data_IF_590379430600
#
_entry.id   IF_590379430600
#
_cell.length_a   1.000
_cell.length_b   1.000
_cell.length_c   1.000
_cell.angle_alpha   90.00
_cell.angle_beta   90.00
_cell.angle_gamma   90.00
#
_symmetry.space_group_name_H-M   'P 1'
#
loop_
_entity.id
_entity.type
_entity.pdbx_description
1 polymer ?
#
# COMPACT_ATOMS: atom_id res chain seq x y z
N UNK A 1 -36.41 -11.67 -2.45
CA UNK A 1 -36.74 -11.79 -3.69
C UNK A 1 -36.43 -9.85 -3.92
N UNK A 2 -35.40 -9.83 -4.39
CA UNK A 2 -34.26 -8.76 -4.77
C UNK A 2 -34.18 -8.61 -6.01
N UNK A 3 -34.25 -9.39 -6.91
CA UNK A 3 -33.13 -9.94 -8.25
C UNK A 3 -33.61 -9.60 -9.37
N UNK A 4 -34.22 -8.29 -9.40
CA UNK A 4 -35.09 -8.48 -10.99
C UNK A 4 -35.11 -6.82 -11.14
N UNK A 5 -34.32 -5.80 -10.46
CA UNK A 5 -34.10 -4.23 -11.09
C UNK A 5 -32.77 -3.79 -11.62
N UNK A 6 -32.00 -5.31 -11.92
CA UNK A 6 -31.10 -4.63 -12.87
C UNK A 6 -30.90 -5.01 -14.47
N UNK A 7 -31.87 -4.04 -14.95
CA UNK A 7 -31.88 -4.05 -16.35
C UNK A 7 -30.47 -4.02 -16.92
N UNK A 8 -29.81 -4.26 -18.05
CA UNK A 8 -28.31 -4.60 -18.06
C UNK A 8 -27.59 -3.37 -18.12
N UNK A 9 -27.47 -2.80 -17.31
CA UNK A 9 -26.79 -1.34 -17.41
C UNK A 9 -24.91 -2.12 -17.80
N UNK A 10 -24.87 -1.20 -18.64
CA UNK A 10 -23.48 -1.57 -19.35
C UNK A 10 -22.48 -1.11 -18.06
N UNK A 11 -21.96 -2.15 -17.68
CA UNK A 11 -20.78 -2.00 -16.30
C UNK A 11 -19.40 -1.25 -16.57
N UNK A 12 -19.18 -0.84 -17.40
CA UNK A 12 -18.40 0.07 -18.52
C UNK A 12 -19.00 1.24 -18.59
N UNK A 13 -19.64 1.78 -17.94
CA UNK A 13 -20.46 3.52 -18.41
C UNK A 13 -20.03 4.79 -17.48
N UNK A 14 -20.01 5.95 -18.12
CA UNK A 14 -19.90 7.41 -17.56
C UNK A 14 -21.42 6.90 -16.28
N UNK A 15 -21.91 6.87 -17.19
CA UNK A 15 -23.61 6.84 -16.14
C UNK A 15 -23.53 5.77 -14.97
N UNK A 16 -23.05 4.97 -14.79
CA UNK A 16 -22.60 4.20 -13.76
C UNK A 16 -21.71 4.33 -12.79
N UNK A 17 -20.75 5.09 -12.89
CA UNK A 17 -19.75 5.94 -12.12
C UNK A 17 -20.52 7.09 -11.46
N UNK A 18 -20.82 7.64 -12.52
CA UNK A 18 -21.66 9.17 -12.07
C UNK A 18 -22.69 8.22 -11.12
N UNK A 19 -23.34 7.62 -11.18
CA UNK A 19 -24.69 6.78 -10.32
C UNK A 19 -23.52 6.50 -8.38
N UNK A 20 -23.04 5.62 -8.85
CA UNK A 20 -22.29 5.09 -7.66
C UNK A 20 -21.21 6.61 -7.17
N UNK A 21 -20.75 7.45 -7.31
CA UNK A 21 -20.13 8.82 -6.58
C UNK A 21 -21.66 9.52 -6.16
N UNK A 22 -22.81 9.60 -7.01
CA UNK A 22 -23.74 10.60 -6.29
C UNK A 22 -24.33 9.61 -4.95
N UNK A 23 -24.35 8.24 -5.00
CA UNK A 23 -25.11 7.92 -4.25
C UNK A 23 -23.79 7.54 -2.66
N UNK A 24 -22.50 7.77 -3.39
CA UNK A 24 -21.64 7.74 -2.00
C UNK A 24 -21.46 8.79 -1.81
N UNK A 25 -21.53 9.98 -2.11
CA UNK A 25 -21.68 11.61 -1.55
C UNK A 25 -22.92 11.69 -0.75
N UNK A 26 -24.21 10.83 -0.96
CA UNK A 26 -25.43 10.82 -0.16
C UNK A 26 -24.86 10.13 1.57
N UNK A 27 -23.92 9.31 1.55
CA UNK A 27 -23.81 8.34 2.46
C UNK A 27 -23.07 9.68 4.21
N UNK A 28 -23.68 9.75 4.95
CA UNK A 28 -23.35 10.89 5.53
C UNK A 28 -22.83 9.93 7.22
N UNK A 29 -23.07 8.89 7.59
CA UNK A 29 -22.33 8.09 8.24
C UNK A 29 -22.77 6.10 7.43
N UNK A 30 -21.75 5.84 7.56
CA UNK A 30 -21.41 4.37 7.28
C UNK A 30 -22.21 3.41 8.64
N UNK A 31 -23.01 2.39 8.83
CA UNK A 31 -23.60 1.50 9.50
C UNK A 31 -23.98 0.10 8.71
N UNK A 32 -24.38 -0.67 9.44
CA UNK A 32 -24.39 -2.40 9.47
C UNK A 32 -25.69 -2.13 8.17
N UNK A 33 -26.36 -1.64 7.87
CA UNK A 33 -27.74 -1.43 6.55
C UNK A 33 -26.55 -1.10 5.28
N UNK A 34 -25.54 -0.35 5.29
CA UNK A 34 -25.53 0.71 4.22
C UNK A 34 -23.64 0.04 3.76
N UNK A 35 -23.08 -0.47 4.98
CA UNK A 35 -21.69 -0.82 4.65
C UNK A 35 -21.38 -1.45 3.25
N UNK A 36 -22.52 -2.63 2.94
CA UNK A 36 -22.04 -3.61 1.84
C UNK A 36 -22.10 -2.94 0.49
N UNK A 37 -23.42 -1.75 0.55
CA UNK A 37 -23.56 -0.91 -0.41
C UNK A 37 -21.95 0.16 -0.83
N UNK A 38 -21.51 0.50 0.11
CA UNK A 38 -20.21 1.62 0.54
C UNK A 38 -19.13 1.10 -0.05
N UNK A 39 -18.95 -0.57 0.14
CA UNK A 39 -18.40 -1.71 -0.16
C UNK A 39 -17.82 -1.52 -1.71
N UNK A 40 -19.14 -2.06 -2.10
CA UNK A 40 -19.46 -1.85 -3.48
C UNK A 40 -19.11 -1.14 -4.31
N UNK A 41 -19.55 0.46 -4.08
CA UNK A 41 -19.21 1.32 -4.83
C UNK A 41 -17.90 1.84 -4.61
N UNK A 42 -17.07 1.62 -3.07
CA UNK A 42 -15.46 2.19 -3.46
C UNK A 42 -15.44 1.00 -4.83
N UNK A 43 -15.44 -0.60 -5.14
CA UNK A 43 -14.79 -1.17 -5.97
C UNK A 43 -15.35 -1.00 -7.45
N UNK A 44 -16.49 -0.88 -7.34
CA UNK A 44 -17.21 0.04 -8.62
C UNK A 44 -16.29 1.11 -9.57
N UNK A 45 -16.23 2.10 -8.66
CA UNK A 45 -15.68 3.03 -8.74
C UNK A 45 -14.28 2.89 -9.80
N UNK A 46 -13.33 2.14 -8.53
CA UNK A 46 -12.09 2.04 -8.44
C UNK A 46 -11.70 1.41 -10.21
N UNK A 47 -12.44 -0.15 -10.59
CA UNK A 47 -12.75 -0.42 -11.86
C UNK A 47 -12.87 0.25 -12.79
N UNK A 48 -13.83 1.17 -12.85
CA UNK A 48 -14.05 2.16 -13.68
C UNK A 48 -13.08 2.92 -13.80
N UNK A 49 -12.55 3.73 -12.82
CA UNK A 49 -11.52 3.99 -13.49
C UNK A 49 -9.78 3.63 -13.60
N UNK A 50 -9.96 2.84 -13.40
CA UNK A 50 -8.64 1.91 -14.05
C UNK A 50 -9.05 1.37 -15.31
N UNK A 51 -10.50 1.23 -15.69
CA UNK A 51 -10.58 0.92 -17.33
C UNK A 51 -10.33 2.41 -18.01
N UNK A 52 -11.48 3.05 -17.26
CA UNK A 52 -11.30 4.50 -18.18
C UNK A 52 -9.58 5.40 -18.37
N UNK A 53 -8.77 5.27 -17.45
CA UNK A 53 -7.17 5.89 -18.01
C UNK A 53 -6.59 4.60 -18.87
N UNK A 54 -7.37 3.73 -19.22
CA UNK A 54 -6.64 3.17 -20.50
C UNK A 54 -7.77 2.91 -21.88
N UNK A 55 -9.17 3.56 -21.76
CA UNK A 55 -9.80 3.48 -23.14
C UNK A 55 -10.35 4.52 -23.36
N UNK A 56 -10.65 5.69 -21.86
CA UNK A 56 -11.71 6.97 -22.55
C UNK A 56 -10.98 7.74 -21.22
N UNK A 57 -10.33 8.73 -21.60
CA UNK A 57 -10.30 9.99 -20.42
C UNK A 57 -11.18 10.60 -19.78
N UNK A 58 -12.41 10.88 -20.17
CA UNK A 58 -13.25 11.13 -19.85
C UNK A 58 -13.86 10.72 -18.31
N UNK A 59 -13.79 9.42 -18.05
CA UNK A 59 -13.39 9.16 -17.13
C UNK A 59 -12.75 9.34 -15.99
N UNK A 60 -11.56 9.52 -16.54
CA UNK A 60 -10.83 10.49 -15.32
C UNK A 60 -10.91 11.72 -15.33
N UNK A 61 -11.44 12.74 -15.98
CA UNK A 61 -11.43 13.92 -15.95
C UNK A 61 -12.98 14.08 -15.29
N UNK A 62 -13.99 13.09 -15.45
CA UNK A 62 -15.40 13.14 -14.27
C UNK A 62 -14.62 12.57 -12.64
N UNK A 63 -13.24 11.75 -12.92
CA UNK A 63 -13.27 11.41 -11.34
C UNK A 63 -12.38 12.94 -10.69
N UNK A 64 -11.86 13.68 -11.08
CA UNK A 64 -11.02 14.78 -10.81
C UNK A 64 -11.80 16.03 -10.53
N UNK A 65 -12.83 16.17 -11.59
CA UNK A 65 -14.12 17.23 -11.14
C UNK A 65 -14.63 16.62 -9.83
N UNK A 66 -15.01 15.34 -10.04
CA UNK A 66 -15.99 15.28 -9.01
C UNK A 66 -15.25 15.01 -7.68
N UNK A 67 -13.98 15.21 -7.42
CA UNK A 67 -13.12 15.17 -6.10
C UNK A 67 -13.39 13.89 -5.33
N UNK A 68 -13.16 12.44 -6.31
CA UNK A 68 -13.80 11.61 -5.25
C UNK A 68 -12.84 10.85 -4.87
N UNK A 69 -11.17 11.38 -4.74
CA UNK A 69 -10.49 10.74 -3.57
C UNK A 69 -10.86 11.56 -2.51
N UNK A 70 -11.03 12.62 -2.27
CA UNK A 70 -11.60 13.40 -1.51
C UNK A 70 -12.95 12.71 -0.61
N UNK A 71 -14.10 12.02 -1.53
CA UNK A 71 -14.78 11.39 -1.25
C UNK A 71 -14.64 10.11 -0.33
N UNK A 72 -13.32 9.35 -0.70
CA UNK A 72 -13.08 8.30 -0.44
C UNK A 72 -12.73 8.27 1.19
N UNK A 73 -11.66 9.30 1.00
CA UNK A 73 -10.72 10.35 2.41
C UNK A 73 -12.35 10.59 3.36
N UNK A 74 -13.30 10.96 2.77
CA UNK A 74 -14.63 11.52 4.02
C UNK A 74 -15.31 9.96 4.15
N UNK A 75 -15.71 8.75 3.19
CA UNK A 75 -16.10 7.77 3.65
C UNK A 75 -15.08 7.32 4.54
N UNK A 76 -13.60 7.08 4.67
CA UNK A 76 -13.02 6.54 5.85
C UNK A 76 -13.36 7.16 6.95
N UNK A 77 -13.41 8.79 7.30
CA UNK A 77 -13.86 9.30 8.17
C UNK A 77 -15.53 9.47 8.70
N UNK A 78 -15.91 9.04 8.16
CA UNK A 78 -17.18 9.04 8.87
C UNK A 78 -17.31 7.06 8.76
N UNK A 79 -16.43 6.39 8.29
CA UNK A 79 -16.83 5.20 8.84
C UNK A 79 -16.26 4.48 10.14
N UNK A 80 -16.78 3.29 11.25
CA UNK A 80 -16.47 2.79 12.42
C UNK A 80 -15.78 1.64 12.06
N UNK A 81 -16.05 0.91 10.53
CA UNK A 81 -16.07 -0.47 10.78
C UNK A 81 -14.37 -0.69 9.80
N UNK A 82 -13.83 -1.52 10.40
CA UNK A 82 -12.73 -2.07 9.75
C UNK A 82 -12.97 -2.53 8.33
N UNK A 83 -13.92 -3.28 8.00
CA UNK A 83 -14.27 -3.89 6.78
C UNK A 83 -14.32 -2.15 5.48
N UNK A 84 -14.82 -1.39 6.04
CA UNK A 84 -14.66 -0.11 4.67
C UNK A 84 -12.85 0.50 4.97
N UNK A 85 -12.24 0.55 6.12
CA UNK A 85 -10.84 0.54 5.69
C UNK A 85 -10.25 -0.17 4.77
N UNK A 86 -10.09 -1.60 4.91
CA UNK A 86 -9.64 -2.94 4.39
C UNK A 86 -10.19 -2.87 3.42
N UNK A 87 -11.32 -2.57 2.52
CA UNK A 87 -12.05 -1.88 0.72
C UNK A 87 -11.34 -1.10 0.41
N UNK A 88 -11.13 -0.12 1.17
CA UNK A 88 -10.51 1.51 0.45
C UNK A 88 -8.93 1.55 0.61
N UNK A 89 -8.28 0.37 1.55
CA UNK A 89 -6.99 0.29 1.14
C UNK A 89 -6.66 -0.73 0.02
N UNK A 90 -7.63 -1.58 -0.14
CA UNK A 90 -7.30 -2.75 -1.47
C UNK A 90 -7.52 -2.12 -3.07
N UNK A 91 -8.85 -1.55 -3.02
CA UNK A 91 -9.03 -0.64 -3.46
C UNK A 91 -8.22 0.18 -4.53
N UNK A 92 -7.97 0.98 -3.03
CA UNK A 92 -6.53 2.27 -3.98
C UNK A 92 -5.60 1.59 -4.28
N UNK A 93 -4.56 0.96 -3.52
CA UNK A 93 -3.91 -0.40 -3.83
C UNK A 93 -4.28 -1.16 -5.41
N UNK A 94 -5.13 -1.38 -5.74
CA UNK A 94 -5.34 -2.16 -7.12
C UNK A 94 -4.93 -0.84 -8.09
N UNK A 95 -6.02 0.18 -7.86
CA UNK A 95 -6.21 1.56 -9.04
C UNK A 95 -4.55 1.66 -9.33
N UNK A 96 -4.35 2.10 -7.94
CA UNK A 96 -2.50 2.81 -8.46
C UNK A 96 -1.56 1.58 -9.06
N UNK A 97 -1.64 0.50 -8.69
CA UNK A 97 -0.82 -0.90 -9.32
C UNK A 97 -1.43 -0.31 -11.18
N UNK A 98 -2.33 -0.33 -11.42
CA UNK A 98 -2.65 -0.60 -12.41
C UNK A 98 -3.15 0.87 -13.95
N UNK A 99 -2.66 1.91 -12.85
CA UNK A 99 -3.06 3.22 -13.56
C UNK A 99 -1.58 3.74 -14.67
N UNK A 100 -1.67 3.75 -15.62
CA UNK A 100 -0.90 4.05 -16.69
C UNK A 100 -0.45 5.49 -17.12
N UNK A 101 -1.42 6.24 -16.92
CA UNK A 101 -1.16 7.58 -17.39
C UNK A 101 -0.63 8.47 -16.50
N UNK A 102 0.23 9.10 -16.96
CA UNK A 102 1.27 9.97 -16.23
C UNK A 102 0.67 10.77 -15.38
N UNK A 103 -0.44 11.66 -16.45
CA UNK A 103 -1.63 12.27 -16.08
C UNK A 103 -2.29 11.71 -14.48
N UNK A 104 -2.89 10.73 -14.99
CA UNK A 104 -3.70 9.86 -13.91
C UNK A 104 -2.52 9.88 -12.37
N UNK A 105 -1.16 9.58 -12.43
CA UNK A 105 -0.92 8.77 -11.44
C UNK A 105 -0.41 10.02 -11.11
N UNK A 106 -0.34 11.70 -11.50
CA UNK A 106 0.46 12.76 -10.95
C UNK A 106 -0.89 13.57 -10.02
N UNK A 107 -1.70 13.35 -10.75
CA UNK A 107 -3.06 13.93 -10.01
C UNK A 107 -3.58 13.16 -8.92
N UNK A 108 -3.20 11.80 -8.94
CA UNK A 108 -3.60 11.02 -7.55
C UNK A 108 -2.56 11.57 -6.81
N UNK A 109 -1.36 11.47 -6.71
CA UNK A 109 -0.11 11.84 -5.92
C UNK A 109 0.17 13.39 -5.66
N UNK A 110 -0.08 13.90 -6.03
CA UNK A 110 0.10 15.80 -5.82
C UNK A 110 -1.17 16.08 -4.95
N UNK A 111 -2.24 15.57 -4.50
CA UNK A 111 -3.35 15.77 -3.63
C UNK A 111 -2.84 14.87 -2.59
N UNK A 112 -2.86 16.10 -1.30
CA UNK A 112 -3.08 15.69 0.06
C UNK A 112 -3.43 14.14 0.73
N UNK A 113 -4.60 13.16 -0.34
CA UNK A 113 -5.47 12.15 0.25
C UNK A 113 -4.63 11.35 0.33
N UNK A 114 -3.56 10.93 -0.62
CA UNK A 114 -3.31 9.91 -0.42
C UNK A 114 -1.98 10.29 0.78
N UNK A 115 -1.58 11.23 0.82
CA UNK A 115 -0.35 11.27 1.77
C UNK A 115 -1.52 11.39 3.20
N UNK A 116 -2.21 11.47 3.20
CA UNK A 116 -3.45 11.58 4.18
C UNK A 116 -3.69 10.01 4.55
N UNK A 117 -3.66 9.18 3.84
CA UNK A 117 -4.08 7.53 4.05
C UNK A 117 -2.91 6.88 4.04
N UNK A 118 -1.51 7.55 3.99
CA UNK A 118 -0.39 6.84 4.08
C UNK A 118 -0.73 7.13 6.14
N UNK A 119 -0.59 8.15 6.33
CA UNK A 119 -0.13 8.79 7.66
C UNK A 119 -1.79 8.66 8.65
N UNK A 120 -2.89 7.88 8.53
CA UNK A 120 -3.70 7.50 8.82
C UNK A 120 -3.93 6.82 9.96
N UNK A 121 -4.59 7.05 10.62
CA UNK A 121 -4.15 6.21 12.40
C UNK A 121 -5.33 4.73 12.26
N UNK A 122 -4.76 3.99 11.42
CA UNK A 122 -5.42 2.80 11.13
C UNK A 122 -5.37 1.19 12.62
N UNK A 123 -6.15 1.38 12.80
CA UNK A 123 -5.97 -0.05 14.11
C UNK A 123 -5.38 -1.48 13.32
N UNK A 124 -3.96 -1.58 13.67
CA UNK A 124 -3.06 -2.85 13.36
C UNK A 124 -3.09 -3.79 14.44
N UNK A 125 -3.46 -2.96 15.08
CA UNK A 125 -4.28 -5.05 16.22
C UNK A 125 -5.18 -5.83 15.37
N UNK A 126 -5.33 -5.67 13.96
CA UNK A 126 -6.08 -6.35 12.84
C UNK A 126 -4.91 -6.55 11.83
N UNK A 127 -4.42 -7.64 12.03
CA UNK A 127 -3.09 -8.31 10.96
C UNK A 127 -3.66 -8.44 9.66
N UNK A 128 -4.51 -8.73 9.55
CA UNK A 128 -5.41 -8.13 8.03
C UNK A 128 -5.20 -6.92 7.84
N UNK A 129 -5.73 -6.31 8.03
CA UNK A 129 -5.53 -4.59 7.61
C UNK A 129 -4.33 -4.04 7.96
N UNK A 130 -2.99 -4.35 8.69
CA UNK A 130 -1.71 -4.01 8.54
C UNK A 130 -1.28 -4.47 7.30
N UNK A 131 -1.81 -6.22 6.71
CA UNK A 131 -1.36 -6.61 4.85
C UNK A 131 -2.22 -5.60 4.01
N UNK A 132 -3.12 -5.01 3.74
CA UNK A 132 -3.63 -4.05 3.35
C UNK A 132 -3.21 -2.99 3.37
N UNK A 133 -2.61 -2.22 4.52
CA UNK A 133 -1.85 -1.07 4.79
C UNK A 133 -0.37 -0.92 3.83
N UNK A 134 0.15 -2.24 4.51
CA UNK A 134 1.29 -2.59 3.46
C UNK A 134 1.52 -2.82 2.08
N UNK A 135 0.57 -3.63 1.81
CA UNK A 135 0.25 -3.40 0.15
C UNK A 135 0.10 -2.30 -0.37
N UNK A 136 -0.86 -1.32 0.08
CA UNK A 136 -0.85 0.26 -0.26
C UNK A 136 0.17 0.90 -0.48
N UNK A 137 0.84 0.90 0.29
CA UNK A 137 2.44 1.21 0.76
C UNK A 137 3.27 1.50 -0.60
N UNK A 138 3.48 -0.28 -0.80
CA UNK A 138 3.71 -0.72 -1.90
C UNK A 138 3.79 -0.61 -2.92
N UNK A 139 2.13 -0.60 -3.19
CA UNK A 139 1.38 0.21 -4.50
C UNK A 139 2.32 1.37 -4.81
N UNK A 140 1.94 2.68 -3.81
CA UNK A 140 2.65 3.83 -3.99
C UNK A 140 3.91 3.57 -4.89
N UNK A 141 4.82 3.17 -3.55
CA UNK A 141 6.06 2.94 -3.84
C UNK A 141 6.39 2.64 -5.73
N UNK A 142 5.99 1.49 -5.68
CA UNK A 142 6.38 0.78 -7.17
C UNK A 142 5.72 2.16 -8.55
N UNK A 143 5.31 3.61 -7.91
CA UNK A 143 5.18 4.60 -8.74
C UNK A 143 6.18 5.38 -8.64
N UNK A 144 6.85 5.33 -7.54
CA UNK A 144 8.09 6.38 -7.61
C UNK A 144 8.71 6.62 -8.91
N UNK A 145 9.49 7.82 -9.17
CA UNK A 145 10.54 7.80 -9.80
C UNK A 145 11.04 9.53 -9.65
N UNK A 146 11.76 10.11 -10.70
CA UNK A 146 12.41 11.23 -10.15
C UNK A 146 11.18 12.27 -10.07
N UNK A 147 10.52 12.24 -11.00
CA UNK A 147 8.84 13.57 -11.07
C UNK A 147 8.02 13.01 -9.68
N UNK A 148 7.89 11.75 -9.64
CA UNK A 148 6.86 11.52 -8.61
C UNK A 148 7.34 11.78 -7.39
N UNK A 149 8.83 11.48 -6.44
CA UNK A 149 9.15 11.58 -5.24
C UNK A 149 8.87 12.51 -4.66
N UNK A 150 9.22 13.62 -5.25
CA UNK A 150 8.72 14.96 -4.72
C UNK A 150 7.21 15.55 -4.02
N UNK A 151 6.56 14.07 -4.72
CA UNK A 151 5.20 15.00 -4.24
C UNK A 151 4.79 14.18 -3.04
N UNK A 152 5.83 13.26 -2.25
CA UNK A 152 5.92 12.38 -0.96
C UNK A 152 6.93 13.12 -0.08
N UNK A 153 7.46 14.13 -0.47
CA UNK A 153 8.30 14.48 0.64
C UNK A 153 7.95 16.30 0.92
N UNK A 154 8.73 16.08 2.17
CA UNK A 154 8.55 17.92 2.32
C UNK A 154 9.80 18.34 2.89
N UNK A 155 10.29 19.60 1.95
CA UNK A 155 11.73 20.66 2.36
C UNK A 155 11.44 21.26 2.85
N UNK A 156 12.37 21.68 3.42
CA UNK A 156 12.94 22.73 4.04
C UNK A 156 14.68 22.96 4.06
N UNK A 157 14.86 24.15 3.42
CA UNK A 157 16.37 24.70 2.78
C UNK A 157 16.66 23.45 2.15
N UNK A 158 16.15 23.12 1.21
CA UNK A 158 17.28 21.92 0.34
C UNK A 158 17.10 20.46 1.31
N UNK A 159 16.70 20.56 2.26
CA UNK A 159 16.52 19.12 3.36
C UNK A 159 15.08 18.36 2.91
N UNK A 160 15.20 17.16 2.99
CA UNK A 160 13.92 16.72 3.21
C UNK A 160 14.32 16.53 5.06
N UNK A 161 12.34 17.19 5.09
CA UNK A 161 12.29 16.96 6.55
C UNK A 161 11.52 15.74 7.01
N UNK A 162 10.82 15.34 5.78
CA UNK A 162 9.36 14.64 5.97
C UNK A 162 9.37 13.36 4.64
N UNK A 163 9.31 12.12 5.56
CA UNK A 163 8.94 11.22 4.03
C UNK A 163 8.36 10.50 4.51
N UNK A 164 6.89 10.51 4.81
CA UNK A 164 6.02 9.56 5.25
C UNK A 164 5.82 7.94 5.06
N UNK A 165 6.11 8.03 3.39
CA UNK A 165 5.72 6.50 2.85
C UNK A 165 6.88 5.62 2.96
N UNK A 166 7.64 6.38 3.71
CA UNK A 166 9.17 5.55 3.79
C UNK A 166 9.37 4.99 5.38
N UNK A 167 8.87 6.23 6.49
CA UNK A 167 9.04 6.13 7.68
C UNK A 167 7.91 4.99 8.01
N UNK A 168 7.17 5.42 7.72
CA UNK A 168 5.52 4.38 8.15
C UNK A 168 5.93 2.78 7.63
N UNK A 169 6.61 2.46 6.29
CA UNK A 169 6.75 1.18 5.83
C UNK A 169 8.22 0.82 6.49
N UNK A 170 9.33 1.65 6.91
CA UNK A 170 10.32 0.79 7.88
C UNK A 170 9.80 0.17 9.42
N UNK A 171 8.89 1.13 9.85
CA UNK A 171 8.45 0.51 11.10
C UNK A 171 7.58 -1.01 11.26
N UNK A 172 7.65 -1.88 10.22
CA UNK A 172 7.05 -2.98 10.23
C UNK A 172 8.31 -3.89 9.01
N UNK A 173 9.44 -3.67 9.11
CA UNK A 173 10.78 -3.61 8.82
C UNK A 173 11.23 -5.35 9.17
N UNK A 174 10.68 -5.56 10.53
CA UNK A 174 11.15 -6.67 11.34
C UNK A 174 9.77 -7.65 12.05
N UNK A 175 8.80 -7.40 10.86
CA UNK A 175 7.33 -7.63 11.58
C UNK A 175 7.41 -9.60 11.28
N UNK A 176 6.60 -10.31 11.57
CA UNK A 176 6.96 -11.93 12.00
C UNK A 176 6.54 -12.46 10.71
N UNK A 177 5.33 -11.85 10.37
CA UNK A 177 5.10 -11.70 9.02
C UNK A 177 6.14 -11.90 7.60
N UNK A 178 6.44 -13.02 7.55
CA UNK A 178 7.41 -13.21 5.82
C UNK A 178 6.87 -12.01 4.88
N UNK A 179 5.39 -11.90 4.91
CA UNK A 179 5.13 -11.17 2.67
C UNK A 179 5.06 -9.64 3.75
N UNK A 180 4.71 -9.51 5.11
CA UNK A 180 5.07 -7.92 5.35
C UNK A 180 6.72 -7.37 5.30
N UNK A 181 7.21 -8.59 6.01
CA UNK A 181 8.78 -7.90 5.28
C UNK A 181 9.51 -8.07 4.25
N UNK A 182 9.09 -8.68 2.67
CA UNK A 182 8.63 -8.30 1.82
C UNK A 182 8.48 -7.52 1.08
N UNK A 183 7.26 -7.67 1.61
CA UNK A 183 7.03 -5.95 0.81
C UNK A 183 7.29 -4.78 1.78
N UNK A 184 7.66 -4.34 2.47
CA UNK A 184 8.44 -3.16 3.44
C UNK A 184 9.79 -3.34 2.71
N UNK A 185 10.72 -4.73 2.16
CA UNK A 185 11.98 -4.49 1.77
C UNK A 185 11.86 -4.14 0.33
N UNK A 186 10.67 -4.77 -0.58
CA UNK A 186 10.50 -4.20 -1.87
C UNK A 186 9.72 -2.43 -2.17
N UNK A 187 9.29 -2.13 -1.24
CA UNK A 187 9.34 -0.67 -0.80
C UNK A 187 10.81 -0.02 -0.84
N UNK A 188 11.30 -0.48 0.35
CA UNK A 188 12.68 0.19 0.26
C UNK A 188 13.75 0.09 -0.50
N UNK A 189 13.45 -0.94 -1.34
CA UNK A 189 14.16 -0.63 -2.92
C UNK A 189 13.70 -0.32 -4.25
N UNK A 190 12.59 0.35 -3.86
CA UNK A 190 12.09 0.95 -4.88
C UNK A 190 11.89 2.95 -4.88
N UNK A 191 12.15 2.78 -3.34
CA UNK A 191 12.55 4.16 -3.11
C UNK A 191 14.19 4.62 -2.99
N UNK A 192 15.03 3.40 -2.94
CA UNK A 192 16.94 3.53 -3.18
C UNK A 192 16.80 3.36 -5.21
N UNK A 193 15.96 3.36 -5.58
CA UNK A 193 15.88 2.74 -7.07
C UNK A 193 15.76 4.02 -7.72
N UNK A 194 14.97 4.88 -7.39
CA UNK A 194 14.92 6.56 -7.83
C UNK A 194 16.22 7.23 -7.75
N UNK A 195 16.74 6.94 -6.68
CA UNK A 195 18.36 7.91 -6.93
C UNK A 195 18.12 8.98 -6.96
N UNK A 196 17.37 10.02 -5.83
CA UNK A 196 17.09 11.06 -5.51
C UNK A 196 17.96 11.78 -4.38
N UNK A 197 19.03 12.25 -4.53
CA UNK A 197 20.21 13.20 -3.40
C UNK A 197 19.65 13.16 -2.11
N UNK A 198 18.72 14.25 -2.17
CA UNK A 198 17.64 14.48 -1.00
C UNK A 198 17.16 13.36 -0.21
N UNK A 199 16.50 12.79 -0.83
CA UNK A 199 16.08 11.41 0.05
C UNK A 199 17.30 10.70 0.31
N UNK A 200 18.15 10.29 -0.48
CA UNK A 200 19.62 9.46 0.12
C UNK A 200 19.82 10.31 1.36
N UNK A 201 19.76 11.67 1.35
CA UNK A 201 20.21 12.00 2.32
C UNK A 201 20.04 11.76 4.28
N UNK A 202 18.17 11.95 3.70
CA UNK A 202 17.51 11.65 4.35
C UNK A 202 17.09 10.45 4.97
N UNK A 203 17.63 9.10 4.49
CA UNK A 203 17.09 7.73 4.98
C UNK A 203 18.74 7.24 5.37
N UNK A 204 19.70 7.80 5.29
CA UNK A 204 21.09 7.59 5.60
C UNK A 204 21.30 8.25 7.20
N UNK A 205 20.40 9.27 7.59
CA UNK A 205 20.22 10.36 8.62
C UNK A 205 19.57 9.55 9.89
N UNK A 206 20.10 10.24 10.38
CA UNK A 206 19.04 9.55 12.16
C UNK A 206 17.83 10.19 12.25
N UNK A 207 16.76 9.38 12.71
CA UNK A 207 17.17 8.15 12.97
C UNK A 207 16.51 6.70 12.01
N UNK A 208 16.51 7.73 10.95
CA UNK A 208 16.05 6.24 9.91
C UNK A 208 17.29 5.53 9.13
N UNK A 209 18.52 5.78 9.17
CA UNK A 209 20.10 5.49 9.01
C UNK A 209 19.82 4.09 10.07
N UNK A 210 19.06 3.30 11.09
CA UNK A 210 18.89 2.92 12.35
C UNK A 210 18.33 1.59 11.67
N UNK A 211 17.43 1.69 10.54
CA UNK A 211 16.44 0.89 9.60
C UNK A 211 18.09 0.10 9.02
N UNK A 212 18.74 0.11 7.99
CA UNK A 212 20.11 -0.50 7.74
C UNK A 212 21.13 -1.14 8.68
N UNK A 213 21.21 -0.85 10.21
CA UNK A 213 21.78 -1.08 10.93
C UNK A 213 21.23 -2.38 11.88
N UNK A 214 20.02 -2.06 11.89
CA UNK A 214 19.17 -3.61 12.61
C UNK A 214 18.69 -4.38 11.34
N UNK A 215 18.72 -4.01 9.68
CA UNK A 215 18.47 -5.25 8.58
C UNK A 215 20.40 -5.77 8.57
N UNK A 216 21.49 -4.96 8.81
CA UNK A 216 22.93 -6.00 9.31
C UNK A 216 22.98 -6.45 10.49
N UNK A 217 22.27 -6.07 11.69
CA UNK A 217 22.11 -7.15 12.77
C UNK A 217 21.02 -8.53 12.75
N UNK A 218 20.04 -8.44 11.71
CA UNK A 218 19.24 -9.55 11.43
C UNK A 218 19.86 -10.24 10.97
N UNK A 219 20.61 -9.75 9.13
CA UNK A 219 20.91 -10.90 8.62
C UNK A 219 22.12 -11.45 9.36
N UNK A 220 23.28 -11.11 10.26
CA UNK A 220 23.90 -11.40 11.00
C UNK A 220 23.59 -12.66 11.84
N UNK A 221 22.62 -12.52 12.85
CA UNK A 221 22.03 -13.35 13.03
C UNK A 221 21.08 -14.37 12.68
N UNK A 222 20.83 -14.22 11.22
CA UNK A 222 20.24 -15.91 10.30
C UNK A 222 21.81 -16.44 10.19
N UNK A 223 22.69 -15.64 9.69
CA UNK A 223 23.99 -16.21 9.39
C UNK A 223 24.79 -17.22 10.63
N UNK A 224 24.49 -16.86 11.58
CA UNK A 224 24.90 -17.38 12.77
C UNK A 224 23.92 -18.81 13.39
N UNK A 225 22.78 -18.49 13.10
CA UNK A 225 21.68 -19.47 13.64
C UNK A 225 22.14 -20.66 12.31
N UNK A 226 22.24 -20.25 10.65
CA UNK A 226 22.52 -21.19 9.96
C UNK A 226 23.83 -22.35 10.18
N UNK A 227 24.84 -21.30 10.50
CA UNK A 227 26.35 -21.80 11.06
C UNK A 227 26.51 -23.08 11.79
N UNK A 228 25.39 -22.55 13.07
CA UNK A 228 24.80 -23.43 14.06
C UNK A 228 24.16 -24.71 13.36
N UNK A 229 22.95 -24.86 12.75
CA UNK A 229 22.82 -25.65 11.99
C UNK A 229 22.96 -27.01 11.09
N UNK A 230 24.16 -26.33 10.45
CA UNK A 230 25.68 -26.84 9.25
C UNK A 230 26.29 -27.58 10.20
N UNK A 231 26.90 -27.02 11.57
CA UNK A 231 28.02 -27.51 12.26
C UNK A 231 27.01 -28.52 13.12
N UNK A 232 26.35 -28.77 13.34
CA UNK A 232 25.43 -29.99 14.01
C UNK A 232 25.28 -31.34 13.34
N UNK A 233 24.48 -30.67 12.00
CA UNK A 233 24.67 -31.83 11.12
C UNK A 233 25.74 -32.38 10.72
N UNK A 234 26.71 -31.57 10.43
CA UNK A 234 28.46 -32.08 10.37
C UNK A 234 28.58 -33.23 11.43
N UNK A 235 28.48 -32.59 12.75
CA UNK A 235 28.65 -33.88 13.55
C UNK A 235 27.84 -35.21 13.84
N UNK A 236 26.48 -34.97 13.54
CA UNK A 236 25.78 -35.88 13.68
C UNK A 236 26.39 -37.14 12.45
N UNK A 237 26.69 -36.70 11.59
CA UNK A 237 27.11 -37.19 10.23
C UNK A 237 28.31 -38.22 10.48
N UNK A 238 29.45 -37.66 11.24
CA UNK A 238 30.58 -38.11 11.78
C UNK A 238 30.43 -39.19 12.56
N UNK A 239 29.41 -38.97 13.46
CA UNK A 239 29.03 -39.86 14.64
C UNK A 239 27.80 -40.99 13.86
N UNK A 240 27.66 -40.91 12.97
CA UNK A 240 26.78 -42.20 12.54
C UNK A 240 27.83 -43.33 11.39
N UNK A 241 29.10 -42.24 10.77
CA UNK A 241 30.18 -42.90 10.46
C UNK A 241 30.90 -43.96 11.22
N UNK A 242 31.34 -43.48 12.59
CA UNK A 242 31.74 -44.27 13.23
C UNK A 242 31.03 -45.30 13.96
N UNK A 243 29.92 -45.57 13.93
CA UNK A 243 29.06 -46.53 14.65
C UNK A 243 28.55 -47.85 13.37
N UNK A 244 28.63 -47.45 12.19
CA UNK A 244 28.44 -48.18 10.85
C UNK A 244 29.95 -49.02 11.00
N UNK A 245 31.22 -48.71 11.18
CA UNK A 245 32.17 -49.88 11.48
C UNK A 245 32.86 -50.30 12.55
N UNK A 246 31.42 -50.71 13.18
CA UNK A 246 32.09 -51.43 14.19
C UNK A 246 31.09 -53.47 13.73
N UNK A 247 30.80 -53.61 12.52
CA UNK A 247 29.88 -54.44 12.25
C UNK A 247 30.61 -55.88 11.44
#
# INVERSE_FOLDING_TARGET
>A
MWSSFWRSRDRFSLDELRYFIDQLQKVQIVNNVNKDFVIEALRSISELITYGDQHDSNYFEFFMERQVMGEFVRILKVSRTVSISRQLLQTMSIMIQNLKSEHAIYYMFSNEHINFLITYAFDFRNEELLSYYISFLRAISAKLDKNTISLFVKTQNEEVVSFPLYVEAIRFAFHEENMIRTAVRALTLNVYHVGDEFVNRFIVKAPHADYFSSLLTFFRKQCIDLNGLVSETLKLRYNHCDSCSCG
#
